data_IF_553336512373
#
_entry.id   IF_553336512373
#
_cell.length_a   1.000
_cell.length_b   1.000
_cell.length_c   1.000
_cell.angle_alpha   90.00
_cell.angle_beta   90.00
_cell.angle_gamma   90.00
#
_symmetry.space_group_name_H-M   'P 1'
#
loop_
_entity.id
_entity.type
_entity.pdbx_description
1 polymer ?
#
# COMPACT_ATOMS: atom_id res chain seq x y z
N UNK A 1 13.51 -0.07 10.16
CA UNK A 1 13.58 -0.17 8.31
C UNK A 1 12.26 0.63 7.77
N UNK A 2 13.41 2.49 7.18
CA UNK A 2 12.99 2.97 6.68
C UNK A 2 12.57 2.82 5.66
N UNK A 3 11.44 2.38 5.11
CA UNK A 3 11.18 1.96 3.74
C UNK A 3 11.32 3.55 2.67
N UNK A 4 12.19 3.58 2.16
CA UNK A 4 12.68 4.43 1.31
C UNK A 4 11.35 4.63 0.04
N UNK A 5 10.67 5.04 -0.15
CA UNK A 5 9.66 5.17 -1.16
C UNK A 5 10.56 5.30 -2.81
N UNK A 6 10.82 4.64 -3.16
CA UNK A 6 11.32 4.57 -4.94
C UNK A 6 10.30 5.10 -5.36
N UNK A 7 10.19 5.84 -6.10
CA UNK A 7 9.23 6.56 -7.36
C UNK A 7 9.86 5.23 -8.15
N UNK A 8 8.82 5.00 -9.03
CA UNK A 8 9.37 4.13 -10.76
C UNK A 8 8.60 4.62 -11.60
N UNK A 9 9.56 6.33 -12.08
CA UNK A 9 9.07 7.09 -13.64
C UNK A 9 9.26 6.12 -14.77
N UNK A 10 9.54 5.19 -14.60
CA UNK A 10 9.59 4.34 -16.35
C UNK A 10 9.23 2.99 -16.01
N UNK A 11 8.26 2.20 -17.20
CA UNK A 11 8.81 0.99 -17.33
C UNK A 11 9.18 -0.11 -17.00
N UNK A 12 8.61 -1.05 -15.83
CA UNK A 12 10.02 -2.06 -15.84
C UNK A 12 9.31 -3.44 -16.29
N UNK A 13 10.62 -3.83 -16.77
CA UNK A 13 9.60 -5.55 -17.64
C UNK A 13 9.84 -6.52 -16.43
N UNK A 14 9.38 -7.90 -16.67
CA UNK A 14 9.28 -8.89 -15.51
C UNK A 14 8.47 -8.80 -14.32
N UNK A 15 7.65 -8.01 -14.35
CA UNK A 15 7.15 -7.77 -12.91
C UNK A 15 5.57 -8.14 -13.22
N UNK A 16 5.13 -8.91 -14.35
CA UNK A 16 3.77 -9.65 -14.50
C UNK A 16 2.49 -8.35 -14.84
N UNK A 17 2.70 -7.06 -15.29
CA UNK A 17 2.68 -6.10 -16.10
C UNK A 17 2.86 -5.95 -17.41
N UNK A 18 2.11 -5.95 -18.62
CA UNK A 18 2.77 -5.03 -20.19
C UNK A 18 3.11 -3.47 -19.74
N UNK A 19 3.74 -3.05 -20.76
CA UNK A 19 3.84 -1.91 -21.14
C UNK A 19 2.75 -1.08 -21.32
N UNK A 20 1.88 -1.33 -21.87
CA UNK A 20 0.29 -1.18 -22.26
C UNK A 20 -0.24 -1.20 -21.32
N UNK A 21 -0.44 -1.73 -20.04
CA UNK A 21 -1.11 -1.74 -18.67
C UNK A 21 -0.22 -0.05 -18.10
N UNK A 22 0.73 -0.11 -17.86
CA UNK A 22 1.40 0.42 -17.64
C UNK A 22 1.36 2.17 -18.07
N UNK A 23 0.96 2.02 -19.33
CA UNK A 23 1.45 3.52 -19.79
C UNK A 23 -0.32 4.15 -19.43
N UNK A 24 -0.96 2.69 -19.86
CA UNK A 24 -2.51 2.87 -19.26
C UNK A 24 -2.78 3.33 -17.49
N UNK A 25 -2.11 3.61 -16.96
CA UNK A 25 -2.16 4.51 -15.26
C UNK A 25 -1.00 5.10 -15.20
N UNK A 26 0.04 5.59 -16.25
CA UNK A 26 1.14 6.23 -15.91
C UNK A 26 0.65 7.58 -15.34
N UNK A 27 -0.65 8.04 -16.18
CA UNK A 27 -1.04 8.96 -15.75
C UNK A 27 -1.89 9.14 -14.35
N UNK A 28 -1.41 9.49 -13.35
CA UNK A 28 -1.57 9.71 -12.00
C UNK A 28 -1.87 10.74 -11.75
N UNK A 29 -2.55 11.59 -11.09
CA UNK A 29 -3.23 12.81 -10.73
C UNK A 29 -2.07 13.13 -9.59
N UNK A 30 -1.41 14.05 -9.34
CA UNK A 30 -0.70 15.00 -8.16
C UNK A 30 -2.01 14.56 -7.02
N UNK A 31 -1.49 14.04 -6.10
CA UNK A 31 -2.33 13.96 -4.79
C UNK A 31 -1.85 15.29 -4.05
N UNK A 32 -2.88 16.34 -3.76
CA UNK A 32 -2.68 17.62 -2.87
C UNK A 32 -2.29 17.20 -1.14
N UNK A 33 -1.94 18.37 -1.00
CA UNK A 33 -1.42 17.74 0.33
C UNK A 33 -3.17 18.02 1.32
N UNK A 34 -3.42 18.99 0.94
CA UNK A 34 -4.90 19.42 1.86
C UNK A 34 -5.68 18.14 1.08
N UNK A 35 -5.38 17.31 0.19
CA UNK A 35 -6.41 16.10 0.33
C UNK A 35 -6.01 14.66 0.82
N UNK A 36 -4.96 15.12 0.59
CA UNK A 36 -4.00 14.06 1.66
C UNK A 36 -4.16 14.33 3.34
N UNK A 37 -4.45 15.55 3.63
CA UNK A 37 -5.07 15.86 5.10
C UNK A 37 -6.29 15.12 5.24
N UNK A 38 -6.98 15.64 4.46
CA UNK A 38 -8.65 15.80 4.65
C UNK A 38 -8.83 13.66 4.18
N UNK A 39 -8.22 13.18 3.91
CA UNK A 39 -8.28 11.58 3.59
C UNK A 39 -8.62 11.32 4.95
N UNK A 40 -9.68 9.87 5.20
CA UNK A 40 -10.23 9.54 6.03
C UNK A 40 -8.75 8.26 6.75
N UNK A 41 -8.54 7.90 8.10
CA UNK A 41 -7.41 6.91 8.51
C UNK A 41 -8.05 5.53 7.87
N UNK A 42 -7.08 4.59 7.35
CA UNK A 42 -7.37 3.28 6.49
C UNK A 42 -8.48 2.64 7.76
N UNK A 43 -8.18 2.82 8.91
CA UNK A 43 -9.27 1.62 9.40
C UNK A 43 -10.57 2.24 9.60
N UNK A 44 -11.01 3.72 9.42
CA UNK A 44 -11.99 4.13 9.32
C UNK A 44 -12.11 3.63 7.91
N UNK A 45 -11.91 3.84 6.89
CA UNK A 45 -12.11 3.74 5.61
C UNK A 45 -12.43 2.38 5.20
N UNK A 46 -11.41 1.51 5.79
CA UNK A 46 -11.57 0.15 5.57
C UNK A 46 -11.50 -1.00 6.73
N UNK A 47 -13.00 -0.72 7.51
CA UNK A 47 -13.08 -0.96 9.08
C UNK A 47 -12.52 -2.89 9.42
N UNK A 48 -13.26 -3.43 8.11
CA UNK A 48 -13.24 -4.73 8.09
C UNK A 48 -11.97 -5.59 7.89
N UNK A 49 -10.73 -4.55 6.72
CA UNK A 49 -9.63 -5.26 6.23
C UNK A 49 -9.09 -4.88 7.34
N UNK A 50 -9.05 -3.56 8.28
CA UNK A 50 -8.27 -3.35 9.40
C UNK A 50 -8.56 -4.41 9.90
N UNK A 51 -9.47 -4.72 10.85
CA UNK A 51 -9.33 -6.19 11.74
C UNK A 51 -9.07 -7.33 11.31
N UNK A 52 -8.59 -7.68 9.79
CA UNK A 52 -8.28 -8.52 9.60
C UNK A 52 -6.66 -8.95 9.60
N UNK A 53 -6.60 -7.75 9.12
CA UNK A 53 -4.83 -7.38 9.18
C UNK A 53 -4.55 -7.57 10.96
N UNK A 54 -5.32 -6.50 12.04
CA UNK A 54 -4.78 -6.82 13.58
C UNK A 54 -5.13 -8.41 14.12
N UNK A 55 -5.66 -9.19 13.27
CA UNK A 55 -5.73 -10.39 13.95
C UNK A 55 -4.79 -11.04 13.23
N UNK A 56 -4.24 -11.02 12.11
CA UNK A 56 -3.33 -11.66 11.58
C UNK A 56 -1.48 -11.04 12.24
N UNK A 57 -1.82 -10.22 12.90
CA UNK A 57 -0.59 -9.49 13.27
C UNK A 57 -0.83 -9.90 14.85
N UNK A 58 -1.68 -10.11 15.70
CA UNK A 58 -1.56 -10.57 16.55
C UNK A 58 -1.38 -12.34 16.90
N UNK A 59 -1.75 -12.68 15.61
CA UNK A 59 -1.77 -14.44 15.62
C UNK A 59 0.13 -14.37 15.48
N UNK A 60 0.66 -13.59 14.92
CA UNK A 60 2.22 -13.73 13.95
C UNK A 60 3.24 -13.36 15.83
N UNK A 61 2.55 -12.22 16.33
CA UNK A 61 3.07 -11.91 17.56
C UNK A 61 3.03 -13.10 18.37
N UNK A 62 1.87 -13.50 18.97
CA UNK A 62 1.92 -14.59 19.75
C UNK A 62 2.38 -16.06 19.28
N UNK A 63 2.79 -16.50 18.37
CA UNK A 63 3.72 -17.58 17.34
C UNK A 63 5.18 -16.98 17.92
N UNK A 64 5.75 -16.17 17.54
CA UNK A 64 7.07 -15.46 17.94
C UNK A 64 7.50 -15.68 19.07
N UNK A 65 6.57 -15.21 20.29
CA UNK A 65 6.28 -15.27 21.46
C UNK A 65 6.41 -16.70 22.34
N UNK A 66 5.88 -17.99 21.36
CA UNK A 66 6.36 -19.10 21.94
C UNK A 66 7.68 -20.07 21.34
N UNK A 67 8.28 -19.20 20.42
CA UNK A 67 9.58 -19.53 20.45
C UNK A 67 10.44 -18.99 20.91
#
# INVERSE_FOLDING_TARGET
MVIKVQEMPEYQPGRGYSKDDWDGVFDNPPMSREEMEAARPFKEAFSDLAEKMERAKAARRARSSRS
#
